data_IF_771880627725
#
_entry.id   IF_771880627725
#
_cell.length_a   1.000
_cell.length_b   1.000
_cell.length_c   1.000
_cell.angle_alpha   90.00
_cell.angle_beta   90.00
_cell.angle_gamma   90.00
#
_symmetry.space_group_name_H-M   'P 1'
#
loop_
_entity.id
_entity.type
_entity.pdbx_description
1 polymer ?
#
# COMPACT_ATOMS: atom_id res chain seq x y z
N UNK A 1 4.35 24.14 -14.12
CA UNK A 1 3.18 24.00 -15.59
C UNK A 1 2.78 25.50 -15.98
N UNK A 2 1.76 26.23 -15.48
CA UNK A 2 1.41 27.69 -15.72
C UNK A 2 2.55 28.33 -16.25
N UNK A 3 4.00 28.76 -15.83
CA UNK A 3 4.76 29.51 -15.92
C UNK A 3 5.58 28.82 -17.65
N UNK A 4 5.17 27.77 -17.72
CA UNK A 4 5.50 26.93 -18.77
C UNK A 4 5.07 27.37 -19.88
N UNK A 5 3.66 27.23 -19.71
CA UNK A 5 2.34 27.52 -20.70
C UNK A 5 2.58 29.37 -21.09
N UNK A 6 2.19 30.04 -19.97
CA UNK A 6 2.99 31.31 -19.96
C UNK A 6 4.65 31.97 -21.49
N UNK A 7 4.94 31.10 -20.52
CA UNK A 7 6.37 30.86 -21.45
C UNK A 7 6.11 30.62 -23.55
N UNK A 8 5.18 29.41 -23.02
CA UNK A 8 5.35 28.73 -24.59
C UNK A 8 3.57 29.85 -25.61
N UNK A 9 3.56 30.64 -24.56
CA UNK A 9 2.47 31.99 -25.62
C UNK A 9 1.25 31.41 -25.13
N UNK A 10 0.89 31.06 -24.41
CA UNK A 10 -0.50 30.76 -23.44
C UNK A 10 -1.32 32.19 -23.64
N UNK A 11 -2.16 33.01 -24.27
CA UNK A 11 -2.78 33.81 -24.23
C UNK A 11 -3.76 34.19 -23.27
N UNK A 12 -4.48 33.24 -22.08
CA UNK A 12 -5.24 33.27 -21.12
C UNK A 12 -5.11 31.83 -20.69
N UNK A 13 -4.78 32.23 -19.07
CA UNK A 13 -4.60 30.93 -18.43
C UNK A 13 -6.00 31.30 -16.97
N UNK A 14 -6.42 30.06 -16.66
CA UNK A 14 -7.53 30.03 -16.11
C UNK A 14 -7.11 29.05 -14.92
N UNK A 15 -6.67 29.67 -14.13
CA UNK A 15 -6.53 28.73 -12.54
C UNK A 15 -7.29 28.11 -11.57
N UNK A 16 -7.48 26.57 -11.36
CA UNK A 16 -8.53 26.75 -10.31
C UNK A 16 -8.07 26.29 -8.98
N UNK A 17 -8.41 26.66 -8.26
CA UNK A 17 -8.45 25.41 -6.89
C UNK A 17 -9.87 26.05 -6.07
N UNK A 18 -10.12 25.38 -5.21
CA UNK A 18 -10.59 25.31 -4.14
C UNK A 18 -10.71 26.46 -3.10
N UNK A 19 -9.64 27.11 -3.32
CA UNK A 19 -9.34 28.11 -2.78
C UNK A 19 -9.13 29.81 -3.12
N UNK A 20 -9.19 29.16 -4.76
CA UNK A 20 -8.92 30.71 -5.64
C UNK A 20 -7.80 31.59 -5.33
N UNK A 21 -8.07 32.84 -5.25
CA UNK A 21 -6.60 33.63 -4.82
C UNK A 21 -6.45 33.66 -3.54
N UNK A 22 -7.30 33.24 -2.33
CA UNK A 22 -6.74 32.77 -1.22
C UNK A 22 -5.93 31.91 -0.90
N UNK A 23 -5.08 30.89 -2.36
CA UNK A 23 -4.41 30.71 -2.07
C UNK A 23 -2.78 30.80 -1.77
N UNK A 24 -2.33 30.61 -1.31
CA UNK A 24 -0.41 31.05 -0.75
C UNK A 24 -0.13 30.92 -2.25
N UNK A 25 1.14 32.14 -2.05
CA UNK A 25 1.42 32.83 -3.26
C UNK A 25 0.37 32.60 -5.00
N UNK A 26 -1.07 32.48 -5.23
CA UNK A 26 -1.44 32.86 -5.95
C UNK A 26 -1.60 34.39 -6.64
N UNK A 27 -1.71 35.36 -5.82
CA UNK A 27 -1.31 36.38 -6.29
C UNK A 27 -0.19 36.74 -7.11
N UNK A 28 1.02 36.44 -6.21
CA UNK A 28 2.44 36.69 -6.75
C UNK A 28 2.57 35.48 -8.33
N UNK A 29 1.54 34.53 -7.60
CA UNK A 29 2.14 33.69 -9.22
C UNK A 29 1.16 35.00 -10.62
N UNK A 30 0.02 35.13 -10.35
CA UNK A 30 -0.52 35.79 -11.30
C UNK A 30 -0.06 36.73 -11.95
N UNK A 31 0.69 37.87 -11.30
CA UNK A 31 1.63 38.66 -11.56
C UNK A 31 2.41 38.43 -12.19
N UNK A 32 3.27 37.33 -11.85
CA UNK A 32 4.03 36.93 -12.60
C UNK A 32 4.09 36.92 -14.18
N UNK A 33 2.85 35.66 -14.13
CA UNK A 33 1.99 35.03 -15.25
C UNK A 33 1.66 35.92 -16.17
N UNK A 34 1.18 36.88 -15.97
CA UNK A 34 0.98 38.56 -16.40
C UNK A 34 2.02 39.38 -16.99
N UNK A 35 3.31 39.53 -16.25
CA UNK A 35 4.17 40.05 -16.77
C UNK A 35 4.88 38.62 -17.71
N UNK A 36 4.79 37.54 -17.90
CA UNK A 36 5.11 36.62 -18.92
C UNK A 36 4.33 36.72 -20.20
N UNK A 37 3.31 37.55 -20.09
CA UNK A 37 2.78 38.30 -21.48
C UNK A 37 1.17 37.33 -21.09
N UNK A 38 0.83 36.52 -20.66
CA UNK A 38 -0.85 35.94 -20.28
C UNK A 38 -1.69 36.80 -19.84
N UNK A 39 -2.76 36.48 -20.46
CA UNK A 39 -4.18 37.28 -19.18
C UNK A 39 -4.44 36.19 -18.10
N UNK A 40 -4.26 36.12 -16.99
CA UNK A 40 -4.83 35.55 -15.98
C UNK A 40 -6.06 35.32 -15.26
N UNK A 41 -6.71 34.55 -15.05
CA UNK A 41 -8.00 34.23 -14.39
C UNK A 41 -7.79 33.12 -13.13
N UNK A 42 -7.65 33.70 -12.05
CA UNK A 42 -7.78 33.15 -10.23
C UNK A 42 -8.98 32.65 -10.25
N UNK A 43 -9.42 31.52 -10.32
CA UNK A 43 -11.02 31.08 -9.99
C UNK A 43 -11.08 30.08 -8.63
N UNK A 44 -11.69 30.61 -7.79
CA UNK A 44 -12.28 29.23 -6.47
C UNK A 44 -13.25 28.49 -7.19
N UNK A 45 -12.85 27.28 -7.59
CA UNK A 45 -13.33 26.25 -8.04
C UNK A 45 -13.28 24.94 -7.56
N UNK A 46 -13.98 24.31 -7.37
CA UNK A 46 -13.60 22.59 -6.64
C UNK A 46 -14.50 21.96 -8.09
N UNK A 47 -13.30 21.62 -8.68
CA UNK A 47 -13.69 20.20 -10.23
C UNK A 47 -14.17 19.42 -9.58
N UNK A 48 -14.64 18.93 -8.49
CA UNK A 48 -15.36 17.37 -7.89
C UNK A 48 -16.92 18.14 -8.00
N UNK A 49 -17.06 19.38 -7.96
CA UNK A 49 -18.44 19.86 -8.21
C UNK A 49 -19.02 20.46 -9.60
N UNK A 50 -19.58 19.49 -10.04
CA UNK A 50 -19.84 19.77 -11.84
C UNK A 50 -20.76 21.07 -12.11
N UNK A 51 -21.42 21.62 -11.31
CA UNK A 51 -22.45 23.15 -11.29
C UNK A 51 -21.09 23.77 -11.07
N UNK A 52 -20.01 23.65 -10.20
CA UNK A 52 -19.00 25.10 -10.17
C UNK A 52 -18.44 24.82 -11.86
N UNK A 53 -17.82 23.78 -12.19
CA UNK A 53 -17.17 23.32 -13.49
C UNK A 53 -18.21 23.81 -14.47
N UNK A 54 -19.25 23.40 -14.25
CA UNK A 54 -20.65 24.44 -15.49
C UNK A 54 -20.28 26.27 -15.45
N UNK A 55 -20.27 26.34 -14.12
CA UNK A 55 -20.35 27.82 -14.06
C UNK A 55 -18.89 28.35 -14.59
N UNK A 56 -18.09 27.79 -14.60
CA UNK A 56 -16.19 28.19 -14.24
C UNK A 56 -16.63 28.53 -16.17
N UNK A 57 -16.95 27.42 -16.71
CA UNK A 57 -16.68 27.26 -18.50
C UNK A 57 -17.59 28.52 -18.96
N UNK A 58 -18.86 28.62 -18.84
CA UNK A 58 -19.78 29.61 -19.09
C UNK A 58 -19.06 30.85 -18.71
N UNK A 59 -18.17 30.95 -17.98
CA UNK A 59 -17.78 32.55 -17.51
C UNK A 59 -16.73 32.40 -18.56
N UNK A 60 -16.00 31.72 -19.76
CA UNK A 60 -14.33 32.10 -20.44
C UNK A 60 -15.50 32.75 -21.42
N UNK A 61 -14.37 34.04 -21.61
CA UNK A 61 -14.97 34.97 -23.24
C UNK A 61 -15.08 33.70 -24.38
N UNK A 62 -15.66 34.13 -25.18
CA UNK A 62 -15.92 33.92 -26.70
C UNK A 62 -14.90 34.08 -27.37
N UNK A 63 -14.70 35.25 -27.19
CA UNK A 63 -13.13 35.92 -28.09
C UNK A 63 -12.09 34.58 -27.40
N UNK A 64 -12.13 34.54 -26.79
CA UNK A 64 -10.73 33.37 -26.18
C UNK A 64 -10.91 31.59 -25.79
N UNK A 65 -11.82 31.25 -26.60
CA UNK A 65 -12.51 29.82 -25.94
C UNK A 65 -11.07 29.02 -25.37
N UNK A 66 -11.84 28.45 -24.58
CA UNK A 66 -10.80 26.95 -23.95
C UNK A 66 -10.44 26.10 -25.07
N UNK A 67 -9.41 26.06 -24.97
CA UNK A 67 -8.75 24.77 -26.08
C UNK A 67 -7.53 24.14 -25.39
N UNK A 68 -7.47 24.13 -24.26
CA UNK A 68 -6.50 22.81 -23.72
C UNK A 68 -7.25 22.85 -22.14
N UNK A 69 -7.40 22.02 -21.43
CA UNK A 69 -7.63 21.42 -20.18
C UNK A 69 -6.00 20.80 -19.40
N UNK A 70 -5.81 21.07 -18.30
CA UNK A 70 -4.55 20.24 -18.17
C UNK A 70 -5.21 20.04 -16.31
N UNK A 71 -5.31 18.82 -15.77
CA UNK A 71 -6.18 18.44 -15.09
C UNK A 71 -5.34 17.70 -13.83
N UNK A 72 -4.66 18.62 -12.93
CA UNK A 72 -3.49 18.16 -12.01
C UNK A 72 -4.40 18.39 -10.55
N UNK A 73 -6.03 18.54 -10.42
CA UNK A 73 -6.37 18.31 -8.78
C UNK A 73 -6.26 16.86 -8.54
N UNK A 74 -5.74 16.89 -7.30
CA UNK A 74 -5.61 15.48 -6.40
C UNK A 74 -5.33 15.89 -4.93
N UNK A 75 -5.69 15.06 -4.07
CA UNK A 75 -4.86 15.00 -2.60
C UNK A 75 -4.73 13.31 -2.34
N UNK A 76 -3.92 13.29 -1.01
CA UNK A 76 -3.11 11.87 -0.70
C UNK A 76 -4.45 11.86 0.72
N UNK A 77 -4.65 10.49 0.50
CA UNK A 77 -5.29 9.58 2.11
C UNK A 77 -5.15 8.68 2.14
N UNK A 78 -3.66 8.28 2.08
CA UNK A 78 -2.65 7.48 2.55
C UNK A 78 -3.56 6.10 3.69
N UNK A 79 -3.33 4.62 3.20
CA UNK A 79 -3.72 3.74 4.51
C UNK A 79 -3.56 2.41 3.93
N UNK A 80 -3.93 1.05 4.93
CA UNK A 80 -4.12 0.07 4.32
C UNK A 80 -4.69 -0.33 3.45
N UNK A 81 -5.48 -1.12 2.72
CA UNK A 81 -6.61 -1.17 2.36
C UNK A 81 -7.47 -1.43 3.08
N UNK A 82 -7.45 -2.23 3.89
CA UNK A 82 -8.54 -3.16 5.22
C UNK A 82 -8.52 -1.76 5.91
N UNK A 83 -8.08 -0.48 5.76
CA UNK A 83 -8.35 0.92 6.92
C UNK A 83 -9.54 1.94 5.82
N UNK A 84 -9.41 1.65 4.75
CA UNK A 84 -9.71 2.55 3.84
C UNK A 84 -11.17 2.33 3.50
N UNK A 85 -11.75 3.45 3.74
CA UNK A 85 -13.57 3.35 3.92
C UNK A 85 -13.92 4.28 3.02
N UNK A 86 -15.27 4.18 2.26
CA UNK A 86 -15.89 4.72 1.04
C UNK A 86 -15.47 6.27 0.95
N UNK A 87 -15.80 6.92 2.54
CA UNK A 87 -15.33 8.30 2.39
C UNK A 87 -14.00 9.11 2.13
N UNK A 88 -13.03 7.92 2.43
CA UNK A 88 -11.54 7.83 2.44
C UNK A 88 -11.12 7.58 0.96
N UNK A 89 -12.11 6.63 0.01
CA UNK A 89 -11.85 6.53 -1.14
C UNK A 89 -12.44 7.97 -1.55
N UNK A 90 -13.67 8.62 -1.49
CA UNK A 90 -14.18 9.83 -2.01
C UNK A 90 -13.28 11.09 -1.78
N UNK A 91 -12.79 11.20 -1.01
CA UNK A 91 -11.65 12.08 -0.84
C UNK A 91 -10.90 12.16 -1.52
N UNK A 92 -10.36 11.11 -2.08
CA UNK A 92 -9.34 11.18 -3.40
C UNK A 92 -9.74 11.06 -4.79
N UNK A 93 -10.63 10.33 -5.35
CA UNK A 93 -11.60 9.61 -6.23
C UNK A 93 -11.98 11.49 -6.58
N UNK A 94 -13.04 12.72 -5.80
CA UNK A 94 -13.47 13.04 -6.02
C UNK A 94 -12.59 14.32 -7.00
N UNK A 95 -11.51 14.75 -6.50
CA UNK A 95 -10.83 16.13 -7.25
C UNK A 95 -9.98 15.54 -8.40
N UNK A 96 -10.03 14.35 -8.40
CA UNK A 96 -9.34 13.28 -9.25
C UNK A 96 -9.81 12.80 -10.41
N UNK A 97 -10.74 11.62 -9.99
CA UNK A 97 -11.43 10.71 -11.22
C UNK A 97 -12.66 11.48 -11.41
N UNK A 98 -13.39 12.00 -10.30
CA UNK A 98 -14.89 12.46 -10.71
C UNK A 98 -14.60 13.74 -11.63
N UNK A 99 -13.67 14.31 -10.63
CA UNK A 99 -13.46 15.95 -11.84
C UNK A 99 -12.99 15.87 -13.20
N UNK A 100 -12.17 14.50 -13.36
CA UNK A 100 -11.48 14.02 -14.67
C UNK A 100 -13.07 13.69 -15.94
N UNK A 101 -13.76 13.10 -15.01
CA UNK A 101 -15.47 12.96 -16.06
C UNK A 101 -16.02 14.04 -16.53
N UNK A 102 -16.09 15.08 -14.89
CA UNK A 102 -16.76 16.03 -15.42
C UNK A 102 -16.33 17.47 -16.72
N UNK A 103 -14.75 17.42 -16.21
CA UNK A 103 -13.91 18.04 -17.63
C UNK A 103 -14.25 16.86 -18.57
N UNK A 104 -14.42 15.94 -18.87
CA UNK A 104 -14.42 14.87 -20.47
C UNK A 104 -15.65 15.36 -20.76
N UNK A 105 -16.67 15.33 -20.02
CA UNK A 105 -18.14 15.44 -20.58
C UNK A 105 -18.78 16.89 -20.84
N UNK A 106 -18.19 18.01 -20.31
CA UNK A 106 -18.50 19.17 -20.33
C UNK A 106 -18.00 20.02 -21.21
N UNK A 107 -16.15 19.29 -21.63
CA UNK A 107 -15.67 19.53 -22.76
C UNK A 107 -15.53 18.78 -24.13
N UNK A 108 -16.14 18.22 -24.25
CA UNK A 108 -16.75 16.82 -24.95
C UNK A 108 -16.54 17.79 -26.75
N UNK A 109 -17.40 18.71 -26.85
CA UNK A 109 -17.98 19.20 -27.79
C UNK A 109 -16.84 20.46 -28.48
N UNK A 110 -15.86 20.88 -27.41
CA UNK A 110 -15.10 21.60 -27.48
C UNK A 110 -14.00 21.28 -28.35
N UNK A 111 -13.44 22.47 -29.22
CA UNK A 111 -11.92 21.88 -30.52
C UNK A 111 -10.98 21.92 -29.52
N UNK A 112 -10.90 21.14 -28.39
CA UNK A 112 -9.52 20.81 -27.53
C UNK A 112 -8.34 20.45 -28.62
N UNK A 113 -7.06 21.36 -28.33
CA UNK A 113 -6.09 20.78 -28.79
C UNK A 113 -4.99 20.07 -28.31
N UNK A 114 -5.52 20.36 -26.34
CA UNK A 114 -5.12 18.87 -25.42
C UNK A 114 -5.81 18.66 -24.49
N UNK A 115 -5.76 17.91 -23.49
CA UNK A 115 -6.84 17.30 -22.40
C UNK A 115 -5.15 16.41 -21.79
N UNK A 116 -5.08 16.91 -20.71
CA UNK A 116 -3.72 16.10 -20.26
C UNK A 116 -4.36 16.03 -18.69
N UNK A 117 -4.02 14.94 -18.58
CA UNK A 117 -4.14 14.25 -17.04
C UNK A 117 -3.09 14.04 -16.35
N UNK A 118 -3.02 14.47 -15.14
CA UNK A 118 -1.78 14.25 -14.47
C UNK A 118 -1.92 12.96 -13.35
N UNK A 119 -1.40 11.76 -13.93
CA UNK A 119 -1.72 10.62 -12.98
C UNK A 119 -0.39 9.97 -12.22
N UNK A 120 -0.34 9.40 -12.01
CA UNK A 120 1.03 8.88 -10.91
C UNK A 120 1.18 7.38 -10.91
N UNK A 121 2.51 6.96 -10.37
CA UNK A 121 2.91 5.57 -10.97
C UNK A 121 2.61 4.80 -9.96
N UNK A 122 1.73 5.27 -9.09
CA UNK A 122 0.64 4.50 -8.09
C UNK A 122 -0.33 3.79 -8.69
N UNK A 123 -0.99 4.58 -9.92
CA UNK A 123 -1.84 3.73 -10.76
C UNK A 123 -1.31 2.72 -11.49
N UNK A 124 0.03 2.79 -11.68
CA UNK A 124 0.59 1.61 -12.62
C UNK A 124 1.66 0.29 -12.37
N UNK A 125 2.20 1.11 -10.87
CA UNK A 125 2.51 0.20 -10.85
C UNK A 125 2.45 -0.81 -9.35
N UNK A 126 1.68 0.29 -8.34
CA UNK A 126 0.97 0.31 -7.40
C UNK A 126 2.16 1.23 -6.09
N UNK A 127 1.34 1.08 -4.88
CA UNK A 127 1.98 1.93 -3.72
C UNK A 127 1.55 1.27 -2.78
N UNK A 128 2.54 1.07 -1.36
CA UNK A 128 1.88 0.61 -0.11
C UNK A 128 1.39 2.05 0.44
N UNK A 129 -0.29 1.37 0.62
CA UNK A 129 -1.00 2.31 1.30
C UNK A 129 -2.01 3.37 0.32
N UNK A 130 -1.52 2.78 -0.94
CA UNK A 130 -2.00 4.34 -1.94
C UNK A 130 -3.16 3.62 -2.62
N UNK A 131 -4.17 2.41 -2.18
CA UNK A 131 -5.13 1.90 -3.10
C UNK A 131 -5.93 3.08 -3.36
N UNK A 132 -6.75 3.58 -2.64
CA UNK A 132 -7.86 4.93 -3.66
C UNK A 132 -6.74 5.67 -4.35
N UNK A 133 -5.75 6.15 -4.08
CA UNK A 133 -4.84 6.90 -5.16
C UNK A 133 -4.51 5.94 -6.29
N UNK A 134 -4.39 5.01 -6.32
CA UNK A 134 -3.89 4.17 -7.43
C UNK A 134 -5.45 4.02 -8.43
N UNK A 135 -6.32 3.88 -7.59
CA UNK A 135 -7.39 4.05 -8.39
C UNK A 135 -8.28 4.86 -9.03
N UNK A 136 -7.42 5.75 -8.33
CA UNK A 136 -7.74 7.39 -8.92
C UNK A 136 -6.81 8.00 -10.21
N UNK A 137 -5.94 7.26 -9.96
CA UNK A 137 -4.93 7.42 -10.85
C UNK A 137 -5.35 6.41 -12.52
N UNK A 138 -5.84 5.01 -11.94
CA UNK A 138 -5.73 4.13 -12.80
C UNK A 138 -6.76 4.64 -13.70
N UNK A 139 -8.27 5.25 -13.00
CA UNK A 139 -9.54 5.94 -13.81
C UNK A 139 -8.62 6.81 -15.06
N UNK A 140 -7.77 7.79 -14.37
CA UNK A 140 -7.58 8.85 -15.52
C UNK A 140 -6.71 8.36 -16.68
N UNK A 141 -5.55 7.18 -16.52
CA UNK A 141 -4.84 6.61 -17.55
C UNK A 141 -6.66 5.71 -18.46
N UNK A 142 -6.88 4.99 -18.17
CA UNK A 142 -8.29 4.57 -18.64
C UNK A 142 -9.28 5.65 -19.79
N UNK A 143 -9.47 6.61 -19.03
CA UNK A 143 -9.90 8.09 -19.19
C UNK A 143 -9.58 8.17 -20.80
N UNK A 144 -8.33 8.81 -20.35
CA UNK A 144 -7.45 9.34 -21.78
C UNK A 144 -7.57 8.28 -22.90
N UNK A 145 -7.56 6.79 -22.54
CA UNK A 145 -7.43 5.79 -23.50
C UNK A 145 -9.17 5.68 -24.18
N UNK A 146 -9.82 5.94 -23.36
CA UNK A 146 -11.64 6.04 -23.60
C UNK A 146 -11.18 7.30 -24.47
N UNK A 147 -10.97 8.53 -24.58
CA UNK A 147 -11.29 10.16 -24.98
C UNK A 147 -10.31 9.79 -26.36
N UNK A 148 -8.95 8.90 -26.56
CA UNK A 148 -8.61 8.79 -27.76
C UNK A 148 -9.10 7.88 -28.74
N UNK A 149 -9.29 6.79 -28.18
CA UNK A 149 -10.67 5.81 -28.95
C UNK A 149 -11.70 6.67 -29.62
N UNK A 150 -12.48 7.57 -28.81
CA UNK A 150 -13.42 8.26 -29.89
C UNK A 150 -12.88 9.35 -30.41
N UNK A 151 -11.48 9.68 -30.70
CA UNK A 151 -10.91 10.73 -31.69
C UNK A 151 -10.72 11.91 -31.15
N UNK A 152 -10.90 11.40 -30.20
CA UNK A 152 -10.79 13.37 -29.02
C UNK A 152 -9.28 13.50 -28.51
N UNK A 153 -8.39 14.39 -28.14
CA UNK A 153 -7.46 14.32 -27.51
C UNK A 153 -7.16 13.90 -26.24
N UNK A 154 -6.49 13.05 -25.89
CA UNK A 154 -5.94 13.02 -24.41
C UNK A 154 -4.37 12.32 -24.04
N UNK A 155 -3.15 13.01 -23.10
CA UNK A 155 -2.51 12.34 -22.84
C UNK A 155 -2.40 12.39 -21.38
N UNK A 156 -2.82 11.02 -20.50
CA UNK A 156 -2.36 10.64 -19.22
C UNK A 156 -0.95 10.66 -18.65
N UNK A 157 -0.06 11.22 -18.04
CA UNK A 157 1.48 11.10 -17.55
C UNK A 157 1.36 10.24 -16.10
N UNK A 158 1.93 9.19 -16.17
CA UNK A 158 1.93 8.65 -14.94
C UNK A 158 3.31 8.65 -14.24
N UNK A 159 3.03 10.20 -13.49
CA UNK A 159 4.25 10.44 -13.02
C UNK A 159 5.29 9.98 -11.57
N UNK A 160 6.29 10.11 -11.72
CA UNK A 160 6.95 9.64 -10.27
C UNK A 160 6.96 10.88 -9.83
N UNK A 161 8.10 11.04 -8.31
CA UNK A 161 7.97 11.95 -7.85
C UNK A 161 8.15 13.31 -8.33
N UNK A 162 7.60 14.28 -8.28
CA UNK A 162 8.34 15.74 -8.70
C UNK A 162 9.27 16.28 -7.63
N UNK A 163 10.28 16.87 -7.96
CA UNK A 163 10.70 17.90 -6.92
C UNK A 163 10.50 18.99 -6.36
N UNK A 164 10.58 19.53 -5.24
CA UNK A 164 10.28 20.94 -5.20
C UNK A 164 9.15 21.98 -5.03
N UNK A 165 7.70 20.96 -5.86
CA UNK A 165 6.66 21.54 -5.42
C UNK A 165 5.64 20.42 -5.50
N UNK A 166 4.78 20.00 -5.05
CA UNK A 166 3.77 18.85 -5.13
C UNK A 166 3.32 18.05 -4.14
N UNK A 167 2.24 17.24 -4.33
CA UNK A 167 1.69 16.34 -3.23
C UNK A 167 2.95 15.29 -2.85
N UNK A 168 3.98 15.10 -3.13
CA UNK A 168 5.16 14.65 -2.61
C UNK A 168 6.27 15.16 -2.76
N UNK A 169 6.57 16.75 -2.79
CA UNK A 169 7.37 17.80 -2.54
C UNK A 169 8.01 17.35 -1.30
N UNK A 170 7.56 17.13 -0.17
CA UNK A 170 8.52 17.48 1.05
C UNK A 170 7.72 16.24 2.59
N UNK A 171 8.26 16.01 3.40
CA UNK A 171 7.70 15.47 4.56
C UNK A 171 7.78 14.04 4.54
N UNK A 172 7.69 13.12 5.31
CA UNK A 172 7.26 11.76 5.37
C UNK A 172 7.02 10.68 4.20
N UNK A 173 6.66 11.65 3.00
CA UNK A 173 5.60 10.63 1.84
C UNK A 173 7.32 10.79 1.29
N UNK A 174 7.66 11.79 1.03
CA UNK A 174 9.16 12.26 -0.05
C UNK A 174 9.91 11.52 0.48
N UNK A 175 10.51 11.39 1.73
CA UNK A 175 11.34 10.63 2.14
C UNK A 175 11.14 8.94 2.17
N UNK A 176 9.87 8.50 1.93
CA UNK A 176 9.47 6.56 1.73
C UNK A 176 9.69 6.76 0.62
N UNK A 177 9.17 7.69 -0.67
CA UNK A 177 9.69 7.27 -1.73
C UNK A 177 11.51 7.10 -2.21
N UNK A 178 11.60 8.33 -1.76
CA UNK A 178 13.43 8.39 -2.27
C UNK A 178 14.02 6.77 -1.54
N UNK A 179 13.37 6.73 -0.20
CA UNK A 179 14.06 5.18 0.06
C UNK A 179 13.40 3.99 -0.69
N UNK A 180 12.42 4.06 -1.07
CA UNK A 180 11.94 3.33 -2.39
C UNK A 180 12.22 3.34 -3.44
N UNK A 181 13.35 3.68 -3.87
CA UNK A 181 13.91 4.17 -4.94
C UNK A 181 13.16 4.83 -5.99
N UNK A 182 12.29 5.92 -5.72
CA UNK A 182 11.61 6.76 -6.91
C UNK A 182 11.83 8.26 -6.02
N UNK A 183 13.45 8.60 -6.74
CA UNK A 183 13.78 9.86 -6.39
C UNK A 183 13.46 11.18 -7.01
N UNK A 184 12.87 12.11 -6.38
CA UNK A 184 12.53 13.33 -7.07
C UNK A 184 13.48 13.95 -8.50
N UNK A 185 12.22 13.87 -9.32
CA UNK A 185 12.86 14.51 -10.89
C UNK A 185 12.70 15.91 -10.51
N UNK A 186 13.78 16.62 -11.30
CA UNK A 186 13.35 18.22 -11.57
C UNK A 186 12.43 18.50 -12.40
N UNK A 187 12.21 19.40 -12.11
CA UNK A 187 10.48 19.96 -12.38
C UNK A 187 10.78 20.75 -14.14
N UNK A 188 12.13 21.24 -14.59
CA UNK A 188 11.95 21.33 -15.84
C UNK A 188 12.25 19.99 -16.31
N UNK A 189 12.85 19.15 -16.01
CA UNK A 189 13.64 17.42 -16.91
C UNK A 189 11.84 16.82 -17.05
N UNK A 190 10.63 17.08 -15.87
CA UNK A 190 9.49 16.55 -15.82
C UNK A 190 8.64 17.06 -16.75
N UNK A 191 8.48 18.72 -17.31
CA UNK A 191 8.18 19.46 -17.98
C UNK A 191 8.57 19.14 -19.22
N UNK A 192 10.12 18.85 -19.16
CA UNK A 192 10.43 18.59 -20.98
C UNK A 192 9.79 17.15 -21.28
N UNK A 193 9.72 16.26 -20.55
CA UNK A 193 9.01 15.07 -20.62
C UNK A 193 7.56 15.33 -21.16
N UNK A 194 7.11 15.97 -20.55
CA UNK A 194 5.50 16.89 -20.56
C UNK A 194 4.83 16.55 -22.12
N UNK A 195 6.54 18.39 -22.55
CA UNK A 195 6.48 18.24 -23.81
C UNK A 195 6.54 17.29 -25.18
N UNK A 196 7.49 16.52 -24.76
CA UNK A 196 7.40 15.44 -25.45
C UNK A 196 6.31 14.70 -25.84
N UNK A 197 5.93 14.25 -24.54
CA UNK A 197 4.62 13.20 -24.27
C UNK A 197 3.53 13.73 -25.37
N UNK A 198 3.38 15.44 -25.43
CA UNK A 198 2.46 15.98 -26.21
C UNK A 198 3.02 15.79 -27.71
N UNK A 199 4.12 16.03 -28.18
CA UNK A 199 4.68 15.79 -29.69
C UNK A 199 4.51 14.83 -29.97
N UNK A 200 4.94 13.54 -29.61
CA UNK A 200 4.61 12.80 -30.11
C UNK A 200 3.00 11.90 -29.72
N UNK A 201 1.78 12.63 -29.77
CA UNK A 201 1.00 12.56 -29.26
C UNK A 201 0.34 10.92 -28.66
N UNK A 202 1.03 10.97 -27.47
CA UNK A 202 1.48 9.60 -26.45
C UNK A 202 -0.06 10.00 -25.72
N UNK A 203 -0.76 8.76 -25.80
CA UNK A 203 -2.18 7.97 -24.99
C UNK A 203 -2.05 8.24 -23.17
N UNK A 204 -1.03 7.13 -22.98
CA UNK A 204 -0.69 7.17 -21.80
C UNK A 204 0.62 6.56 -21.23
N UNK A 205 1.67 7.25 -20.96
CA UNK A 205 3.04 7.59 -20.66
C UNK A 205 3.19 7.70 -19.00
N UNK A 206 4.33 6.41 -18.57
CA UNK A 206 4.74 6.67 -17.64
C UNK A 206 5.95 7.10 -17.15
N UNK A 207 6.50 8.32 -16.69
CA UNK A 207 7.54 9.01 -16.70
C UNK A 207 8.02 9.38 -14.88
N UNK A 208 8.97 8.39 -14.93
CA UNK A 208 10.03 8.60 -13.33
C UNK A 208 11.20 8.43 -13.43
N UNK A 209 11.61 8.88 -12.51
CA UNK A 209 13.39 8.09 -11.88
C UNK A 209 13.06 7.34 -10.97
N UNK A 210 13.61 6.01 -11.51
CA UNK A 210 13.40 5.06 -10.61
C UNK A 210 14.93 4.14 -10.62
N UNK A 211 15.33 4.02 -9.39
CA UNK A 211 16.64 3.32 -9.00
C UNK A 211 15.96 1.66 -8.52
N UNK A 212 16.18 1.51 -9.87
CA UNK A 212 15.67 0.03 -9.76
C UNK A 212 16.30 -1.24 -8.74
N UNK A 213 17.64 -0.84 -8.28
CA UNK A 213 18.11 -2.01 -7.41
C UNK A 213 17.50 -1.77 -5.88
N UNK A 214 17.27 -0.16 -5.39
CA UNK A 214 16.12 -0.46 -4.76
C UNK A 214 14.48 -0.60 -4.90
N UNK A 215 14.56 0.08 -5.62
CA UNK A 215 12.48 -0.29 -6.00
C UNK A 215 12.18 -1.94 -6.50
N UNK A 216 12.62 -2.48 -6.80
CA UNK A 216 12.78 -4.14 -7.29
C UNK A 216 12.74 -4.81 -6.46
N UNK A 217 13.87 -4.81 -4.94
CA UNK A 217 13.51 -5.28 -3.82
C UNK A 217 12.58 -5.15 -3.12
N UNK A 218 12.11 -3.91 -2.94
CA UNK A 218 11.16 -3.59 -1.88
C UNK A 218 10.01 -4.10 -2.83
N UNK A 219 9.74 -3.73 -4.02
CA UNK A 219 8.16 -3.76 -4.75
C UNK A 219 7.91 -5.65 -5.38
N UNK A 220 9.13 -6.30 -4.71
CA UNK A 220 9.23 -7.75 -4.71
C UNK A 220 9.28 -9.06 -3.50
N UNK A 221 9.37 -7.73 -2.77
CA UNK A 221 9.71 -8.45 -1.26
C UNK A 221 8.91 -9.92 -1.13
N UNK A 222 7.76 -8.95 -1.22
CA UNK A 222 6.39 -10.18 -0.74
C UNK A 222 5.55 -10.95 -1.49
N UNK A 223 5.98 -10.31 -3.03
CA UNK A 223 5.39 -11.10 -3.91
C UNK A 223 5.96 -10.78 -5.27
N UNK A 224 6.37 -11.78 -6.40
CA UNK A 224 7.29 -11.82 -7.69
C UNK A 224 6.24 -10.81 -8.15
N UNK A 225 6.95 -9.98 -8.99
CA UNK A 225 6.29 -9.81 -10.27
C UNK A 225 6.48 -9.82 -11.76
N UNK A 226 5.88 -10.20 -12.45
CA UNK A 226 6.50 -10.54 -14.04
C UNK A 226 6.59 -8.96 -14.63
N UNK A 227 5.66 -7.98 -14.29
CA UNK A 227 5.33 -6.01 -14.38
C UNK A 227 6.73 -5.51 -14.64
N UNK A 228 7.50 -5.62 -13.84
CA UNK A 228 8.97 -5.39 -14.05
C UNK A 228 10.19 -6.09 -14.52
N UNK A 229 9.67 -7.60 -14.28
CA UNK A 229 10.56 -8.48 -14.46
C UNK A 229 11.14 -8.55 -15.78
N UNK A 230 10.79 -8.02 -16.79
CA UNK A 230 11.08 -7.72 -17.81
C UNK A 230 12.24 -7.06 -17.98
N UNK A 231 12.30 -5.84 -17.61
CA UNK A 231 13.15 -4.89 -17.73
C UNK A 231 14.21 -5.14 -17.53
N UNK A 232 15.47 -4.29 -18.61
CA UNK A 232 16.96 -4.68 -18.43
C UNK A 232 17.88 -4.50 -17.40
N UNK A 233 17.34 -3.32 -16.32
CA UNK A 233 17.75 -3.33 -15.12
C UNK A 233 17.71 -3.93 -14.47
N UNK A 234 16.21 -4.76 -13.73
CA UNK A 234 16.11 -5.87 -13.14
C UNK A 234 16.22 -6.91 -13.49
N UNK A 235 16.68 -7.44 -14.87
CA UNK A 235 17.41 -8.78 -15.30
C UNK A 235 18.47 -9.03 -14.88
N UNK A 236 19.48 -7.25 -14.60
CA UNK A 236 20.90 -7.49 -14.51
C UNK A 236 20.87 -7.64 -13.61
N UNK A 237 19.95 -7.19 -12.51
CA UNK A 237 19.85 -7.38 -11.29
C UNK A 237 19.86 -8.79 -10.29
N UNK A 238 19.17 -9.42 -11.16
CA UNK A 238 18.20 -10.51 -10.52
C UNK A 238 20.33 -12.03 -11.62
N UNK A 239 20.80 -11.49 -12.03
CA UNK A 239 21.76 -12.28 -13.01
C UNK A 239 22.94 -11.66 -12.12
N UNK A 240 23.19 -10.40 -11.72
CA UNK A 240 24.31 -10.44 -10.99
C UNK A 240 24.24 -10.56 -9.27
N UNK A 241 23.67 -10.98 -9.02
CA UNK A 241 23.17 -11.05 -7.84
C UNK A 241 23.78 -9.59 -6.53
N UNK A 242 22.83 -9.62 -5.63
CA UNK A 242 22.72 -8.02 -4.91
C UNK A 242 23.90 -8.22 -4.61
N UNK A 243 24.23 -6.35 -3.88
CA UNK A 243 25.75 -6.40 -2.88
C UNK A 243 25.93 -7.32 -1.80
N UNK A 244 27.51 -8.52 -1.95
CA UNK A 244 27.83 -8.92 -1.05
C UNK A 244 27.31 -9.98 -0.18
N UNK A 245 27.39 -11.42 -1.08
CA UNK A 245 27.56 -12.89 -0.27
C UNK A 245 28.50 -13.51 -1.25
N UNK A 246 29.22 -14.20 -1.00
CA UNK A 246 30.33 -14.94 -1.73
C UNK A 246 29.75 -15.83 -2.91
N UNK A 247 30.59 -16.01 -3.22
CA UNK A 247 30.00 -17.09 -4.68
C UNK A 247 30.75 -18.61 -4.13
N UNK A 248 29.16 -19.48 -3.15
CA UNK A 248 28.93 -20.20 -2.92
C UNK A 248 27.64 -20.94 -3.69
N UNK A 249 28.12 -22.09 -4.44
CA UNK A 249 26.94 -22.63 -5.00
C UNK A 249 25.57 -22.17 -4.73
N UNK A 250 24.99 -21.90 -6.07
CA UNK A 250 23.16 -21.84 -6.00
C UNK A 250 23.01 -22.87 -5.41
N UNK A 251 22.37 -22.69 -4.43
CA UNK A 251 21.30 -23.36 -3.92
C UNK A 251 19.50 -22.87 -4.17
N UNK A 252 18.74 -23.53 -5.11
CA UNK A 252 17.67 -23.45 -5.19
C UNK A 252 16.63 -23.12 -3.94
N UNK A 253 17.42 -22.84 -2.80
CA UNK A 253 16.74 -22.21 -1.71
C UNK A 253 16.24 -20.89 -1.21
N UNK A 254 14.69 -20.65 -0.29
CA UNK A 254 14.42 -19.66 0.01
C UNK A 254 15.57 -19.01 0.77
N UNK A 255 15.38 -17.69 1.20
CA UNK A 255 16.15 -16.65 2.35
C UNK A 255 15.79 -17.63 3.67
N UNK A 256 14.50 -17.66 3.74
CA UNK A 256 14.06 -18.41 4.89
C UNK A 256 14.54 -19.89 5.06
N UNK A 257 15.09 -20.51 3.97
CA UNK A 257 16.08 -21.91 3.89
C UNK A 257 17.52 -21.99 4.73
N UNK A 258 17.80 -20.73 4.02
CA UNK A 258 19.12 -20.40 4.02
C UNK A 258 19.12 -20.01 5.91
N UNK A 259 18.55 -18.97 6.19
CA UNK A 259 17.91 -18.63 7.51
C UNK A 259 18.46 -19.68 8.25
N UNK A 260 16.79 -21.03 8.16
CA UNK A 260 17.01 -22.14 8.53
C UNK A 260 18.45 -23.25 9.09
N UNK A 261 18.77 -23.32 7.95
CA UNK A 261 19.95 -23.92 7.96
C UNK A 261 21.43 -23.45 8.83
N UNK A 262 21.63 -22.14 8.61
CA UNK A 262 22.33 -21.28 9.61
C UNK A 262 22.46 -21.39 10.85
N UNK A 263 20.75 -21.76 11.59
CA UNK A 263 20.60 -21.45 12.94
C UNK A 263 20.14 -23.12 13.82
N UNK A 264 20.55 -24.22 12.12
CA UNK A 264 20.46 -25.43 13.15
C UNK A 264 21.70 -25.96 13.44
N UNK A 265 22.76 -24.86 12.87
CA UNK A 265 24.35 -25.33 13.58
C UNK A 265 24.85 -25.16 14.02
N UNK A 266 23.96 -23.72 15.36
CA UNK A 266 24.63 -22.74 16.29
C UNK A 266 24.25 -23.17 16.98
N UNK A 267 24.87 -22.61 18.65
CA UNK A 267 23.93 -22.73 19.96
C UNK A 267 22.90 -21.61 19.96
N UNK A 268 21.85 -21.70 20.77
CA UNK A 268 20.54 -20.83 21.43
C UNK A 268 20.71 -19.69 21.83
N UNK A 269 22.22 -19.24 22.14
CA UNK A 269 22.22 -17.80 22.08
C UNK A 269 23.12 -16.84 21.20
N UNK A 270 23.31 -17.94 20.31
CA UNK A 270 24.27 -17.62 18.77
C UNK A 270 22.94 -17.81 18.30
N UNK A 271 21.90 -17.99 18.06
CA UNK A 271 20.66 -18.10 17.16
C UNK A 271 20.14 -16.55 17.35
N UNK A 272 20.06 -16.36 19.00
CA UNK A 272 19.23 -14.90 19.43
C UNK A 272 20.46 -13.96 18.46
N UNK A 273 21.53 -13.81 18.59
CA UNK A 273 22.07 -12.85 18.35
C UNK A 273 21.62 -12.70 16.14
N UNK A 274 22.05 -13.90 16.14
CA UNK A 274 21.51 -13.80 14.50
C UNK A 274 20.02 -13.76 14.35
N UNK A 275 19.48 -13.81 14.57
CA UNK A 275 17.41 -13.79 14.49
C UNK A 275 17.46 -12.03 14.74
N UNK A 276 18.27 -11.46 15.92
CA UNK A 276 18.25 -9.98 16.31
C UNK A 276 18.79 -9.43 15.29
N UNK A 277 20.10 -9.56 14.31
CA UNK A 277 20.53 -8.85 13.33
C UNK A 277 19.57 -9.01 12.14
N UNK A 278 18.97 -10.20 12.08
CA UNK A 278 17.81 -10.26 10.78
C UNK A 278 16.59 -8.66 11.12
N UNK A 279 16.18 -8.69 12.28
CA UNK A 279 15.20 -8.22 12.79
C UNK A 279 15.84 -6.60 12.57
N UNK A 280 17.03 -6.34 13.05
CA UNK A 280 17.57 -5.04 13.01
C UNK A 280 17.43 -4.74 11.57
N UNK A 281 18.28 -5.41 11.06
CA UNK A 281 18.60 -5.17 9.30
C UNK A 281 17.36 -4.94 8.72
N UNK A 282 16.01 -5.74 8.79
CA UNK A 282 14.99 -5.58 8.32
C UNK A 282 14.49 -4.18 8.73
N UNK A 283 14.36 -3.82 10.31
CA UNK A 283 14.07 -2.87 10.40
C UNK A 283 15.24 -1.26 9.96
N UNK A 284 16.10 -1.31 9.89
CA UNK A 284 17.29 -0.05 9.45
C UNK A 284 16.64 0.13 7.77
N UNK A 285 16.57 -1.02 7.23
CA UNK A 285 16.04 -1.11 5.88
C UNK A 285 14.46 -0.40 5.81
N UNK A 286 13.38 -1.04 6.75
CA UNK A 286 12.28 -0.45 6.86
C UNK A 286 11.79 1.38 7.15
N UNK A 287 13.57 1.59 8.01
CA UNK A 287 13.69 3.19 8.18
C UNK A 287 14.34 3.93 7.25
N UNK A 288 15.48 3.04 6.25
CA UNK A 288 16.04 3.70 5.23
C UNK A 288 17.40 3.88 6.23
N UNK A 289 18.00 3.50 6.92
CA UNK A 289 19.29 3.38 7.35
C UNK A 289 20.12 2.37 6.59
N UNK A 290 21.20 3.07 6.46
CA UNK A 290 22.56 1.98 5.49
C UNK A 290 22.79 1.61 6.75
N UNK A 291 22.80 1.01 8.25
CA UNK A 291 23.21 0.35 8.78
C UNK A 291 22.54 0.32 10.34
N UNK A 292 22.56 -1.35 11.38
CA UNK A 292 21.88 -0.80 11.89
C UNK A 292 21.80 -0.33 13.47
N UNK A 293 22.75 0.76 12.93
CA UNK A 293 23.50 1.21 14.32
C UNK A 293 22.93 2.12 14.66
N UNK A 294 21.82 2.71 14.19
CA UNK A 294 20.77 3.37 14.34
C UNK A 294 19.28 2.76 15.01
N UNK A 295 19.06 1.24 14.83
CA UNK A 295 18.33 0.63 15.58
C UNK A 295 18.85 -0.34 16.97
N UNK A 296 18.95 0.31 18.05
CA UNK A 296 18.91 -0.18 18.97
C UNK A 296 18.09 -1.27 19.33
N UNK A 297 19.12 -2.35 19.74
CA UNK A 297 18.38 -3.93 20.03
C UNK A 297 16.93 -3.21 21.09
N UNK A 298 17.39 -2.64 22.44
CA UNK A 298 16.18 -2.71 23.06
C UNK A 298 15.28 -0.85 23.30
N UNK A 299 15.33 -0.48 21.94
CA UNK A 299 14.96 0.50 21.67
C UNK A 299 13.72 0.91 21.00
N UNK A 300 12.78 1.03 22.00
CA UNK A 300 11.40 1.09 21.26
C UNK A 300 10.80 1.43 19.73
N UNK A 301 10.10 0.60 18.72
CA UNK A 301 10.00 0.92 17.08
C UNK A 301 9.18 2.04 17.43
N UNK A 302 8.38 2.78 18.18
CA UNK A 302 7.67 3.75 18.18
C UNK A 302 8.79 4.98 18.15
N UNK A 303 9.93 5.04 19.31
CA UNK A 303 11.07 6.26 19.25
C UNK A 303 11.88 5.94 18.39
N UNK A 304 11.73 4.95 17.09
CA UNK A 304 12.41 5.02 15.91
C UNK A 304 11.62 5.39 14.81
N UNK A 305 10.68 6.01 15.41
CA UNK A 305 9.73 6.55 13.82
C UNK A 305 8.79 5.51 13.20
N UNK A 306 8.43 4.26 14.11
CA UNK A 306 7.68 3.16 13.21
C UNK A 306 6.13 3.78 13.47
N UNK A 307 5.30 3.82 11.98
CA UNK A 307 3.87 4.18 11.91
C UNK A 307 3.49 2.72 11.61
N UNK A 308 2.31 3.04 11.30
CA UNK A 308 0.96 1.85 10.75
C UNK A 308 1.71 1.34 9.13
N UNK A 309 2.31 2.07 8.96
CA UNK A 309 2.66 1.12 7.44
C UNK A 309 4.47 0.85 7.57
N UNK A 310 5.35 1.49 8.03
CA UNK A 310 6.42 1.27 8.12
C UNK A 310 6.73 0.02 9.04
N UNK A 311 5.67 -0.21 9.66
CA UNK A 311 5.78 -1.53 10.61
C UNK A 311 4.67 -2.96 10.15
N UNK A 312 3.81 -2.59 9.00
CA UNK A 312 3.75 -3.05 7.89
C UNK A 312 4.95 -3.74 6.43
N UNK A 313 5.62 -2.63 6.19
CA UNK A 313 6.72 -2.78 5.29
C UNK A 313 7.76 -3.91 6.41
N UNK A 314 8.04 -3.70 7.42
CA UNK A 314 9.22 -4.49 8.50
C UNK A 314 8.82 -5.74 8.86
N UNK A 315 7.08 -6.40 8.67
CA UNK A 315 6.25 -7.45 9.01
C UNK A 315 6.61 -8.19 7.79
N UNK A 316 6.67 -7.46 6.15
CA UNK A 316 6.81 -8.10 4.81
C UNK A 316 8.18 -8.14 4.90
N UNK A 317 8.87 -7.39 4.91
CA UNK A 317 10.44 -7.82 5.36
C UNK A 317 10.96 -9.06 6.17
N UNK A 318 10.64 -9.03 6.87
CA UNK A 318 10.62 -10.36 8.38
C UNK A 318 9.74 -11.84 8.10
N UNK A 319 8.64 -11.25 7.44
CA UNK A 319 8.18 -12.87 6.47
C UNK A 319 8.71 -13.11 5.08
N UNK A 320 9.63 -12.53 4.48
CA UNK A 320 10.14 -12.59 3.56
C UNK A 320 11.47 -13.34 3.63
N UNK A 321 12.17 -13.24 4.76
CA UNK A 321 13.46 -13.44 5.28
C UNK A 321 13.38 -14.70 6.40
N UNK A 322 11.75 -14.55 7.18
CA UNK A 322 11.89 -15.98 8.16
C UNK A 322 11.37 -16.99 7.51
N UNK A 323 10.11 -16.78 6.61
CA UNK A 323 9.25 -17.66 5.93
C UNK A 323 8.12 -17.74 7.18
N UNK A 324 8.11 -17.02 8.37
CA UNK A 324 6.85 -16.55 9.08
C UNK A 324 5.67 -16.26 8.76
N UNK A 325 4.49 -16.68 9.39
CA UNK A 325 3.14 -15.78 8.78
C UNK A 325 3.09 -14.87 10.18
N UNK A 326 3.44 -13.69 9.75
CA UNK A 326 3.76 -12.48 11.12
C UNK A 326 2.34 -11.72 11.04
N UNK A 327 1.60 -11.37 12.29
CA UNK A 327 0.69 -10.82 12.51
C UNK A 327 0.91 -9.11 12.02
N UNK A 328 -0.06 -8.49 12.15
CA UNK A 328 -0.05 -6.60 11.75
C UNK A 328 0.01 -6.31 12.73
N UNK A 329 -0.27 -7.03 14.13
CA UNK A 329 0.32 -6.22 15.74
C UNK A 329 1.61 -6.34 16.10
N UNK A 330 2.68 -7.05 14.92
CA UNK A 330 3.98 -7.46 15.47
C UNK A 330 4.69 -6.49 16.19
N UNK A 331 4.69 -5.54 15.78
CA UNK A 331 5.70 -4.45 16.23
C UNK A 331 4.68 -3.77 17.61
N UNK A 332 3.94 -3.68 17.85
CA UNK A 332 2.90 -3.33 19.11
C UNK A 332 3.13 -4.67 20.07
N UNK A 333 2.77 -5.94 19.53
CA UNK A 333 3.03 -7.39 20.66
C UNK A 333 4.44 -7.04 21.11
N UNK A 334 5.57 -6.96 20.21
CA UNK A 334 6.76 -7.13 20.55
C UNK A 334 7.83 -5.61 20.33
N UNK A 335 7.54 -5.00 21.06
CA UNK A 335 7.26 -3.55 21.07
C UNK A 335 9.50 -2.70 20.91
N UNK A 336 10.29 -3.77 20.58
CA UNK A 336 11.50 -3.60 20.89
C UNK A 336 12.15 -4.86 19.79
N UNK A 337 13.50 -4.21 19.24
CA UNK A 337 14.29 -5.47 18.15
C UNK A 337 14.48 -6.48 18.58
N UNK A 338 15.01 -6.74 19.98
CA UNK A 338 15.36 -8.17 21.23
C UNK A 338 14.09 -8.79 21.10
N UNK A 339 13.27 -7.89 21.69
CA UNK A 339 11.49 -8.55 21.69
C UNK A 339 11.16 -9.81 20.46
N UNK A 340 10.86 -8.89 20.11
CA UNK A 340 10.77 -9.64 18.22
C UNK A 340 11.75 -10.78 17.84
N UNK A 341 13.10 -9.99 18.38
CA UNK A 341 13.75 -11.81 17.64
C UNK A 341 13.94 -12.38 18.55
N UNK A 342 13.58 -12.45 19.93
CA UNK A 342 13.22 -13.70 20.50
C UNK A 342 12.20 -14.82 20.44
N UNK A 343 10.59 -13.90 20.29
CA UNK A 343 9.91 -14.61 19.42
C UNK A 343 9.87 -14.83 18.00
N UNK A 344 10.74 -14.63 17.25
CA UNK A 344 11.16 -15.16 16.07
C UNK A 344 11.80 -16.64 15.76
N UNK A 345 12.95 -16.09 16.58
CA UNK A 345 13.65 -17.89 17.14
C UNK A 345 13.12 -18.95 18.13
N UNK A 346 12.15 -18.44 18.74
CA UNK A 346 11.11 -19.73 18.91
C UNK A 346 10.55 -20.46 18.12
N UNK A 347 9.70 -19.07 16.53
CA UNK A 347 8.85 -19.41 16.10
C UNK A 347 9.71 -20.57 14.52
N UNK A 348 10.97 -20.31 14.38
CA UNK A 348 11.90 -20.95 13.49
C UNK A 348 12.67 -21.59 13.71
N UNK A 349 13.47 -21.88 14.88
CA UNK A 349 13.87 -22.93 15.35
C UNK A 349 13.26 -24.02 15.95
N UNK A 350 11.70 -23.78 16.46
CA UNK A 350 11.07 -25.12 16.74
C UNK A 350 11.57 -25.38 18.28
N UNK A 351 11.33 -25.51 18.90
CA UNK A 351 11.26 -26.42 19.96
C UNK A 351 11.51 -28.04 19.65
N UNK A 352 12.53 -28.50 19.28
CA UNK A 352 12.55 -30.31 19.19
C UNK A 352 12.48 -31.02 19.68
N UNK A 353 11.23 -30.89 20.63
CA UNK A 353 10.56 -31.81 21.67
C UNK A 353 8.77 -31.86 21.48
N UNK A 354 8.15 -32.54 21.06
CA UNK A 354 7.24 -33.40 21.07
C UNK A 354 5.93 -32.32 20.59
N UNK A 355 4.96 -32.37 19.70
CA UNK A 355 4.18 -31.38 19.34
C UNK A 355 3.14 -31.30 20.60
N UNK A 356 3.17 -30.27 20.93
CA UNK A 356 2.45 -29.46 22.42
C UNK A 356 1.06 -29.90 21.42
N UNK A 357 0.08 -30.68 21.70
CA UNK A 357 -1.53 -30.52 21.85
C UNK A 357 -1.67 -29.19 21.74
N UNK A 358 -2.77 -29.21 20.34
CA UNK A 358 -3.14 -28.16 19.55
C UNK A 358 -4.86 -27.38 20.96
N UNK A 359 -4.31 -27.61 22.03
CA UNK A 359 -4.90 -26.76 23.15
C UNK A 359 -3.79 -25.80 24.28
N UNK A 360 -2.56 -26.44 24.36
CA UNK A 360 -1.49 -25.29 25.27
C UNK A 360 -1.49 -24.08 24.82
N UNK A 361 -1.60 -23.57 23.43
CA UNK A 361 -1.12 -22.42 23.22
C UNK A 361 -2.63 -21.71 23.34
N UNK A 362 -3.31 -22.13 23.18
CA UNK A 362 -4.56 -21.58 23.27
C UNK A 362 -4.90 -21.21 24.77
N UNK A 363 -4.28 -22.24 25.42
CA UNK A 363 -4.52 -22.18 26.87
C UNK A 363 -3.62 -20.78 27.22
N UNK A 364 -2.72 -20.59 26.66
CA UNK A 364 -1.44 -20.00 27.09
C UNK A 364 -1.84 -17.88 26.30
N UNK A 365 -2.87 -18.40 25.68
CA UNK A 365 -3.27 -16.98 25.43
C UNK A 365 -4.70 -16.44 26.04
N UNK A 366 -4.93 -17.71 26.86
CA UNK A 366 -6.30 -17.11 27.77
C UNK A 366 -5.80 -16.56 28.93
N UNK A 367 -4.54 -17.63 29.28
CA UNK A 367 -3.72 -17.16 30.63
C UNK A 367 -3.07 -15.57 30.64
N UNK A 368 -2.76 -15.11 28.91
CA UNK A 368 -2.17 -13.80 28.85
C UNK A 368 -3.69 -12.67 28.99
N UNK A 369 -4.82 -13.19 28.14
CA UNK A 369 -5.99 -12.12 28.43
C UNK A 369 -6.66 -12.14 29.55
N UNK A 370 -6.22 -13.19 30.70
CA UNK A 370 -6.83 -13.25 32.22
C UNK A 370 -5.94 -12.20 33.23
N UNK A 371 -4.38 -12.05 32.92
CA UNK A 371 -3.58 -11.27 33.02
C UNK A 371 -3.64 -9.75 32.79
N UNK A 372 -4.53 -9.42 32.41
CA UNK A 372 -4.71 -8.08 31.90
C UNK A 372 -6.01 -7.32 32.33
N UNK A 373 -6.93 -8.61 33.01
CA UNK A 373 -8.34 -8.04 33.43
C UNK A 373 -8.12 -7.37 35.04
N UNK A 374 -8.68 -6.61 35.32
CA UNK A 374 -8.98 -5.78 36.64
C UNK A 374 -8.81 -6.73 38.09
N UNK A 375 -8.77 -6.64 38.91
CA UNK A 375 -9.02 -7.74 40.01
C UNK A 375 -10.01 -8.03 40.47
N UNK A 376 -11.12 -6.28 40.45
CA UNK A 376 -12.27 -6.04 40.73
C UNK A 376 -13.53 -6.14 40.29
N UNK A 377 -13.34 -6.81 38.87
CA UNK A 377 -13.88 -6.73 37.90
C UNK A 377 -14.99 -7.72 37.86
N UNK A 378 -16.15 -7.70 38.13
CA UNK A 378 -17.31 -8.86 37.98
C UNK A 378 -17.45 -9.86 37.23
N UNK A 379 -16.78 -9.34 35.96
CA UNK A 379 -16.19 -10.36 34.79
C UNK A 379 -15.00 -11.07 34.93
N UNK A 380 -13.97 -11.28 36.32
CA UNK A 380 -13.42 -12.35 36.65
C UNK A 380 -14.08 -13.20 36.90
N UNK A 381 -14.62 -13.25 37.71
CA UNK A 381 -15.89 -14.43 38.51
C UNK A 381 -16.79 -14.85 38.16
N UNK A 382 -17.23 -14.48 36.90
CA UNK A 382 -18.25 -15.52 35.76
C UNK A 382 -17.24 -16.33 34.79
N UNK A 383 -15.91 -15.71 34.77
CA UNK A 383 -14.43 -16.25 33.64
C UNK A 383 -14.25 -17.34 34.95
N UNK A 384 -14.13 -17.53 36.01
CA UNK A 384 -13.36 -18.11 37.29
C UNK A 384 -14.65 -19.39 37.51
N UNK A 385 -15.79 -18.85 37.23
CA UNK A 385 -16.40 -19.63 37.67
C UNK A 385 -16.39 -20.92 35.89
N UNK A 386 -16.62 -20.50 35.05
CA UNK A 386 -16.57 -20.97 33.49
C UNK A 386 -15.39 -21.99 33.53
N UNK A 387 -14.28 -21.63 34.12
CA UNK A 387 -12.94 -22.38 33.67
C UNK A 387 -12.75 -23.02 34.56
N UNK A 388 -13.84 -23.24 36.03
CA UNK A 388 -13.80 -24.81 37.02
C UNK A 388 -14.91 -25.20 36.38
N UNK A 389 -15.92 -25.04 35.75
CA UNK A 389 -16.96 -26.25 35.03
C UNK A 389 -16.19 -26.71 34.14
N UNK A 390 -15.44 -26.25 33.15
CA UNK A 390 -14.61 -26.45 32.30
C UNK A 390 -13.33 -27.58 32.80
N UNK A 391 -12.78 -27.32 33.52
CA UNK A 391 -11.76 -28.11 34.30
C UNK A 391 -12.85 -29.12 35.14
N UNK A 392 -13.84 -29.06 35.38
CA UNK A 392 -14.86 -30.30 35.90
C UNK A 392 -14.91 -31.34 34.90
N UNK A 393 -15.94 -30.95 33.57
CA UNK A 393 -15.98 -31.43 32.62
C UNK A 393 -14.92 -32.41 31.62
N UNK A 394 -13.90 -31.42 31.70
CA UNK A 394 -12.51 -32.64 31.50
C UNK A 394 -12.12 -33.56 32.49
N UNK A 395 -12.14 -33.35 33.63
CA UNK A 395 -11.78 -34.63 34.88
C UNK A 395 -12.84 -35.92 35.15
N UNK A 396 -14.07 -35.51 34.39
CA UNK A 396 -15.14 -36.64 33.99
C UNK A 396 -14.44 -37.74 33.27
N UNK A 397 -14.20 -38.65 34.18
CA UNK A 397 -13.40 -39.77 33.58
C UNK A 397 -14.39 -40.28 32.48
N UNK A 398 -13.92 -40.47 31.15
CA UNK A 398 -14.26 -41.12 29.83
C UNK A 398 -14.71 -42.80 29.86
N UNK A 399 -15.60 -43.14 30.30
CA UNK A 399 -16.12 -44.18 30.55
C UNK A 399 -15.86 -45.29 28.87
N UNK A 400 -14.74 -45.87 29.13
CA UNK A 400 -14.95 -46.50 27.73
C UNK A 400 -15.83 -47.89 28.29
N UNK A 401 -16.90 -47.45 28.04
CA UNK A 401 -17.24 -49.03 27.48
C UNK A 401 -17.68 -49.28 26.04
N UNK A 402 -16.76 -50.15 25.40
CA UNK A 402 -17.41 -50.65 24.24
C UNK A 402 -17.80 -51.99 24.37
N UNK A 403 -19.27 -51.53 24.77
CA UNK A 403 -20.03 -53.12 24.51
C UNK A 403 -20.98 -52.92 22.80
N UNK A 404 -20.68 -54.26 22.23
CA UNK A 404 -21.18 -54.29 21.06
C UNK A 404 -22.61 -54.72 21.35
N UNK A 405 -23.26 -53.76 20.09
CA UNK A 405 -24.46 -53.93 19.92
C UNK A 405 -24.70 -53.45 18.13
N UNK A 406 -24.74 -54.43 17.01
CA UNK A 406 -25.81 -54.16 15.95
C UNK A 406 -25.96 -52.64 15.44
N UNK A 407 -25.09 -52.31 14.56
CA UNK A 407 -25.92 -51.91 13.19
C UNK A 407 -26.87 -50.80 12.88
N UNK A 408 -26.04 -49.92 13.44
CA UNK A 408 -26.23 -48.76 12.08
C UNK A 408 -25.54 -47.56 11.73
N UNK A 409 -24.47 -48.12 10.55
CA UNK A 409 -23.64 -47.42 10.05
C UNK A 409 -24.31 -46.28 9.04
N UNK A 410 -24.08 -45.31 9.62
CA UNK A 410 -23.92 -43.90 7.86
C UNK A 410 -25.04 -42.92 8.54
N UNK A 411 -23.84 -42.24 9.06
CA UNK A 411 -23.75 -41.02 8.84
C UNK A 411 -22.98 -39.94 8.07
N UNK A 412 -21.80 -40.39 9.10
CA UNK A 412 -20.14 -39.35 8.14
C UNK A 412 -20.00 -39.95 6.30
N UNK A 413 -20.48 -41.27 6.26
CA UNK A 413 -20.60 -41.68 4.80
C UNK A 413 -21.41 -40.82 3.78
N UNK A 414 -22.71 -40.79 4.35
CA UNK A 414 -23.93 -39.90 3.92
C UNK A 414 -23.67 -38.67 3.37
N UNK A 415 -22.42 -37.67 4.23
CA UNK A 415 -22.77 -36.72 3.88
C UNK A 415 -21.45 -35.98 2.48
N UNK A 416 -20.89 -37.07 2.31
CA UNK A 416 -19.76 -36.96 1.24
C UNK A 416 -20.56 -37.32 -0.14
N UNK A 417 -21.90 -37.87 -0.05
CA UNK A 417 -22.49 -37.83 -1.77
C UNK A 417 -23.86 -37.32 -1.70
N UNK A 418 -24.14 -36.29 -0.74
CA UNK A 418 -25.34 -36.19 -0.57
C UNK A 418 -25.56 -34.61 -1.78
N UNK A 419 -26.50 -34.46 -2.77
CA UNK A 419 -26.74 -33.03 -3.32
C UNK A 419 -26.63 -32.26 -2.86
N UNK A 420 -26.86 -30.76 -3.40
CA UNK A 420 -27.25 -29.58 -2.73
C UNK A 420 -28.57 -29.62 -2.19
N UNK A 421 -29.75 -30.12 -3.10
CA UNK A 421 -30.90 -30.37 -2.38
C UNK A 421 -31.15 -30.86 -1.20
N UNK A 422 -30.12 -32.06 -0.77
CA UNK A 422 -30.58 -33.22 0.67
C UNK A 422 -29.62 -32.33 1.26
N UNK A 423 -28.79 -31.58 1.14
CA UNK A 423 -28.11 -30.57 2.35
C UNK A 423 -28.91 -29.74 2.85
N UNK A 424 -29.78 -29.01 1.64
CA UNK A 424 -30.96 -28.04 2.37
C UNK A 424 -31.97 -28.28 3.00
N UNK A 425 -32.59 -29.56 2.61
CA UNK A 425 -33.41 -29.98 3.60
C UNK A 425 -33.08 -30.55 4.89
N UNK A 426 -31.78 -30.87 5.37
CA UNK A 426 -31.49 -31.25 6.80
C UNK A 426 -31.27 -30.11 7.05
N UNK A 427 -31.38 -28.83 6.81
CA UNK A 427 -30.63 -27.82 7.18
C UNK A 427 -32.30 -27.28 7.50
N UNK A 428 -33.50 -26.95 7.02
CA UNK A 428 -34.29 -26.72 7.51
C UNK A 428 -35.48 -27.36 8.86
N UNK A 429 -34.47 -29.06 8.21
CA UNK A 429 -35.26 -30.01 9.46
C UNK A 429 -34.77 -29.46 10.87
N UNK A 430 -33.37 -29.10 11.09
CA UNK A 430 -32.76 -29.15 12.23
C UNK A 430 -32.67 -27.39 12.86
N UNK A 431 -32.92 -26.39 11.88
CA UNK A 431 -32.96 -24.81 12.14
C UNK A 431 -34.71 -24.55 12.13
N UNK A 432 -35.54 -24.73 12.03
CA UNK A 432 -36.88 -25.14 12.24
C UNK A 432 -37.37 -23.35 11.37
N UNK A 433 -36.80 -22.87 10.11
CA UNK A 433 -37.70 -21.60 8.89
C UNK A 433 -38.72 -22.28 8.50
#
# INVERSE_FOLDING_TARGET
MARWLAAGGAEHLVLTSRRGLDAPGAAELREELIELGAEVTVAACDVADRKAVETLLAAIPADRPLTAVMHAAGVLDDGVLDALTPERFATVLGPKADAARHLDELTRDLDLSAFVLFSGIAGTLGDAGQGNYAAANAYLDALAERRRAAGLPATSVAWGRWGETGLAADGAIGERLDRGGVPAMAPHAAITALQRALDHADTVVAVADIQWDRFAHGYTAVRPSPLIGELPEVKRLRETGGPAGEPGAASDGSPADALRERLAGISRAEQSLVVLEVVRSSAAAALGHPSTDEVGAGRAFKELGFDSLIALELRNRLTAATGQKLPATLVFDYPTPAALAEFLCGRIVGDGGTAAAPGLAELDALESALSVLDPDSAARDDIAARLRDLAAKWAEPRTADAEAADGDGGVTEKLQEATPDEVFAFIDKELGI
#
